data_IF_917664200838
#
_entry.id   IF_917664200838
#
_cell.length_a   1.000
_cell.length_b   1.000
_cell.length_c   1.000
_cell.angle_alpha   90.00
_cell.angle_beta   90.00
_cell.angle_gamma   90.00
#
_symmetry.space_group_name_H-M   'P 1'
#
loop_
_entity.id
_entity.type
_entity.pdbx_description
1 polymer ?
#
# COMPACT_ATOMS: atom_id res chain seq x y z
N UNK A 1 1.32 -12.53 -11.29
CA UNK A 1 0.84 -11.45 -10.62
C UNK A 1 1.56 -10.58 -10.51
N UNK A 2 0.71 -9.36 -10.80
CA UNK A 2 1.53 -7.95 -10.57
C UNK A 2 1.84 -7.53 -9.40
N UNK A 3 3.15 -7.53 -9.18
CA UNK A 3 3.58 -6.68 -7.73
C UNK A 3 2.24 -5.48 -6.82
N UNK A 4 1.99 -4.88 -8.35
CA UNK A 4 0.83 -4.15 -7.92
C UNK A 4 -0.53 -4.38 -7.32
N UNK A 5 -1.17 -5.87 -7.55
CA UNK A 5 -1.82 -6.33 -7.25
C UNK A 5 -1.64 -6.98 -5.61
N UNK A 6 -0.65 -7.86 -5.57
CA UNK A 6 -0.30 -8.03 -4.70
C UNK A 6 0.18 -6.84 -3.40
N UNK A 7 0.50 -5.89 -3.94
CA UNK A 7 0.75 -4.93 -2.61
C UNK A 7 -0.80 -4.61 -2.14
N UNK A 8 -1.91 -4.36 -3.65
CA UNK A 8 -2.74 -3.78 -3.18
C UNK A 8 -4.13 -4.93 -2.38
N UNK A 9 -3.99 -6.13 -2.84
CA UNK A 9 -4.60 -7.30 -2.16
C UNK A 9 -3.98 -7.19 -0.29
N UNK A 10 -3.58 -7.11 -0.36
CA UNK A 10 -2.23 -7.31 1.19
C UNK A 10 -2.57 -6.25 1.88
N UNK A 11 -3.26 -4.59 0.82
CA UNK A 11 -2.83 -3.86 2.14
C UNK A 11 -1.83 -3.14 2.35
N UNK A 12 -0.44 -3.76 1.87
CA UNK A 12 0.51 -2.74 1.84
C UNK A 12 0.80 -1.39 1.81
N UNK A 13 1.47 -0.79 2.49
CA UNK A 13 1.93 0.53 1.90
C UNK A 13 2.52 0.12 0.44
N UNK A 14 2.43 1.62 -0.23
CA UNK A 14 2.97 1.36 -1.55
C UNK A 14 4.44 2.03 -1.94
N UNK A 15 4.86 2.59 -0.76
CA UNK A 15 6.07 3.47 -0.73
C UNK A 15 6.88 2.30 -0.12
N UNK A 16 6.65 1.86 1.36
CA UNK A 16 7.28 0.62 2.10
C UNK A 16 8.00 -0.79 1.19
N UNK A 17 6.59 -0.93 0.95
CA UNK A 17 6.42 -2.19 0.17
C UNK A 17 7.74 -1.85 -1.29
N UNK A 18 7.47 -1.17 -2.08
CA UNK A 18 8.55 -0.92 -2.94
C UNK A 18 9.58 -0.21 -2.54
N UNK A 19 9.78 0.24 -1.92
CA UNK A 19 11.16 0.42 -1.20
C UNK A 19 11.94 -0.78 -0.61
N UNK A 20 11.44 -1.83 -0.16
CA UNK A 20 11.84 -2.91 0.36
C UNK A 20 12.29 -4.11 -1.09
N UNK A 21 11.45 -3.72 -2.04
CA UNK A 21 11.89 -4.48 -2.86
C UNK A 21 12.65 -3.92 -4.11
N UNK A 22 13.16 -2.41 -4.17
CA UNK A 22 14.20 -1.86 -4.43
C UNK A 22 15.43 -2.71 -3.86
N UNK A 23 15.55 -2.09 -2.52
CA UNK A 23 16.94 -2.25 -1.17
C UNK A 23 16.78 -3.94 -1.41
N UNK A 24 16.16 -4.74 -1.44
CA UNK A 24 16.41 -5.91 -1.41
C UNK A 24 17.15 -6.84 -3.00
N UNK A 25 17.05 -5.78 -4.02
CA UNK A 25 17.26 -6.04 -5.08
C UNK A 25 16.35 -6.88 -5.94
N UNK A 26 15.42 -6.88 -5.85
CA UNK A 26 14.06 -7.58 -6.49
C UNK A 26 13.75 -7.00 -7.77
N UNK A 27 13.98 -5.66 -7.64
CA UNK A 27 13.62 -4.85 -8.83
C UNK A 27 14.49 -3.85 -8.46
N UNK A 28 14.55 -2.86 -10.01
CA UNK A 28 15.04 -1.40 -9.94
C UNK A 28 14.28 -0.93 -10.78
N UNK A 29 14.33 0.61 -10.46
CA UNK A 29 13.72 1.59 -11.91
C UNK A 29 14.43 1.70 -12.69
N UNK A 30 13.52 1.32 -13.68
CA UNK A 30 13.99 0.98 -15.47
C UNK A 30 13.11 2.93 -15.99
N UNK A 31 13.34 2.59 -17.57
CA UNK A 31 13.35 4.21 -18.07
C UNK A 31 11.61 3.95 -17.86
N UNK A 32 11.01 3.11 -18.17
CA UNK A 32 9.22 2.85 -18.53
C UNK A 32 8.67 2.41 -17.03
N UNK A 33 9.32 2.53 -16.30
CA UNK A 33 8.45 1.68 -14.97
C UNK A 33 9.65 0.87 -13.94
N UNK A 34 9.03 -0.52 -13.43
CA UNK A 34 9.91 -1.33 -12.73
C UNK A 34 10.34 -2.39 -13.86
N UNK A 35 11.50 -2.73 -13.64
CA UNK A 35 11.94 -4.19 -13.96
C UNK A 35 12.64 -5.12 -12.90
N UNK A 36 13.51 -6.46 -13.16
CA UNK A 36 13.76 -7.11 -12.50
C UNK A 36 14.98 -6.65 -12.09
N UNK A 37 15.30 -6.58 -10.55
CA UNK A 37 16.68 -6.42 -10.29
C UNK A 37 17.75 -7.50 -10.62
N UNK A 38 18.51 -7.67 -9.51
CA UNK A 38 20.19 -8.32 -9.70
C UNK A 38 19.39 -9.69 -9.26
N UNK A 39 18.71 -9.68 -7.94
CA UNK A 39 18.05 -10.52 -6.81
C UNK A 39 17.15 -10.91 -7.48
N UNK A 40 16.28 -10.64 -8.46
CA UNK A 40 15.16 -10.93 -8.32
C UNK A 40 14.84 -12.25 -8.42
N UNK A 41 14.23 -13.12 -8.19
CA UNK A 41 13.76 -14.63 -7.65
C UNK A 41 13.34 -15.33 -9.63
N UNK A 42 13.41 -16.53 -9.45
CA UNK A 42 13.95 -17.09 -10.93
C UNK A 42 12.15 -16.81 -11.04
N UNK A 43 11.76 -17.08 -12.59
CA UNK A 43 10.04 -16.88 -13.05
C UNK A 43 9.66 -15.39 -12.65
N UNK A 44 10.04 -14.23 -12.13
CA UNK A 44 10.01 -13.07 -12.17
C UNK A 44 10.19 -12.58 -13.46
N UNK A 45 9.23 -11.62 -14.15
CA UNK A 45 9.26 -11.11 -15.20
C UNK A 45 8.11 -9.84 -15.43
N UNK A 46 9.60 -9.00 -16.20
CA UNK A 46 8.87 -7.71 -17.04
C UNK A 46 8.37 -7.83 -17.87
N UNK A 47 6.65 -7.48 -16.93
CA UNK A 47 5.60 -7.22 -18.19
C UNK A 47 5.49 -5.71 -18.85
N UNK A 48 5.60 -5.51 -19.88
CA UNK A 48 5.38 -3.93 -20.72
C UNK A 48 4.07 -4.20 -21.06
N UNK A 49 3.65 -2.96 -21.20
CA UNK A 49 2.02 -2.49 -20.98
C UNK A 49 1.54 -1.17 -21.85
N UNK A 50 0.72 -1.16 -23.06
CA UNK A 50 0.80 0.33 -23.59
C UNK A 50 -0.57 1.05 -22.19
N UNK A 51 -0.32 2.26 -22.24
CA UNK A 51 -0.96 3.39 -21.55
C UNK A 51 -1.39 4.64 -22.36
N UNK A 52 -2.55 5.05 -22.14
CA UNK A 52 -2.95 6.56 -22.62
C UNK A 52 -2.51 7.41 -21.21
N UNK A 53 -1.96 8.74 -21.97
CA UNK A 53 -2.23 9.17 -21.33
C UNK A 53 -2.81 10.65 -20.93
N UNK A 54 -2.57 11.46 -20.13
CA UNK A 54 -3.76 12.64 -20.27
C UNK A 54 -3.44 13.59 -21.17
N UNK A 55 -2.62 13.29 -22.21
CA UNK A 55 -2.47 14.12 -23.26
C UNK A 55 -2.91 13.47 -24.70
N UNK A 56 -3.09 12.13 -23.87
CA UNK A 56 -4.19 11.31 -25.50
C UNK A 56 -2.67 10.77 -25.97
N UNK A 57 -1.20 10.31 -25.49
CA UNK A 57 -0.54 10.21 -25.67
C UNK A 57 -0.66 8.49 -25.75
N UNK A 58 -0.28 7.83 -26.68
CA UNK A 58 0.25 6.26 -25.90
C UNK A 58 1.87 6.22 -25.56
N UNK A 59 1.64 5.88 -24.60
CA UNK A 59 3.19 5.63 -23.80
C UNK A 59 3.04 4.17 -22.95
N UNK A 60 5.06 3.40 -23.24
CA UNK A 60 4.45 2.20 -22.91
C UNK A 60 5.36 2.54 -21.25
N UNK A 61 4.49 1.24 -20.71
CA UNK A 61 5.17 1.33 -19.30
C UNK A 61 5.06 -0.40 -19.00
N UNK A 62 6.66 -0.45 -17.82
CA UNK A 62 6.67 -1.71 -17.37
C UNK A 62 6.61 -1.68 -15.78
N UNK A 63 6.18 -2.81 -15.73
CA UNK A 63 5.34 -3.35 -14.29
C UNK A 63 6.23 -4.87 -14.20
N UNK A 64 6.86 -5.52 -13.05
CA UNK A 64 7.35 -6.66 -12.69
C UNK A 64 5.82 -7.44 -12.44
N UNK A 65 6.32 -8.55 -12.09
CA UNK A 65 5.31 -9.63 -12.33
C UNK A 65 5.75 -10.78 -11.76
N UNK A 66 5.21 -11.44 -10.17
CA UNK A 66 5.89 -12.74 -9.96
C UNK A 66 4.42 -13.96 -9.70
N UNK A 67 5.24 -15.22 -10.19
CA UNK A 67 4.86 -16.11 -10.61
C UNK A 67 3.30 -16.91 -9.37
N UNK A 68 2.28 -17.12 -9.38
CA UNK A 68 1.18 -17.28 -8.76
C UNK A 68 2.07 -18.19 -7.08
N UNK A 69 2.68 -18.98 -7.99
CA UNK A 69 3.12 -19.98 -6.47
C UNK A 69 3.96 -19.25 -5.92
N UNK A 70 4.87 -18.47 -6.12
CA UNK A 70 5.80 -17.43 -5.22
C UNK A 70 5.17 -16.43 -4.72
N UNK A 71 3.84 -16.21 -5.04
CA UNK A 71 3.02 -14.95 -4.21
C UNK A 71 2.99 -14.92 -2.71
N UNK A 72 3.41 -16.31 -2.34
CA UNK A 72 2.57 -16.73 -0.89
C UNK A 72 4.33 -16.30 -0.48
N UNK A 73 5.57 -16.83 -1.04
CA UNK A 73 6.86 -16.58 -0.48
C UNK A 73 6.94 -15.02 -0.28
N UNK A 74 6.85 -14.39 -1.34
CA UNK A 74 7.07 -12.62 -1.23
C UNK A 74 6.15 -12.35 -0.52
N UNK A 75 5.16 -12.52 0.08
CA UNK A 75 4.57 -11.97 0.82
C UNK A 75 4.92 -12.11 2.85
N UNK A 76 5.54 -13.58 2.74
CA UNK A 76 6.39 -14.27 4.12
C UNK A 76 7.44 -13.05 4.20
N UNK A 77 8.50 -13.34 3.22
CA UNK A 77 9.31 -12.76 3.01
C UNK A 77 9.49 -10.89 3.27
N UNK A 78 8.60 -10.56 3.07
CA UNK A 78 8.11 -8.92 3.13
C UNK A 78 7.64 -9.19 4.24
N UNK A 79 6.89 -9.69 5.25
CA UNK A 79 6.47 -9.37 6.00
C UNK A 79 8.04 -9.78 7.47
N UNK A 80 8.12 -11.08 7.39
CA UNK A 80 9.86 -10.81 8.00
C UNK A 80 10.67 -9.85 7.96
N UNK A 81 10.76 -8.93 7.09
CA UNK A 81 11.35 -8.10 6.75
C UNK A 81 11.81 -6.95 8.18
N UNK A 82 10.33 -7.00 8.57
CA UNK A 82 10.19 -6.12 9.89
C UNK A 82 10.07 -4.51 9.21
N UNK A 83 10.16 -4.44 7.87
CA UNK A 83 9.93 -3.34 7.42
C UNK A 83 7.89 -2.64 6.77
N UNK A 84 6.97 -3.60 7.87
CA UNK A 84 5.77 -3.73 7.95
C UNK A 84 5.18 -2.32 7.91
N UNK A 85 5.68 -1.19 7.93
CA UNK A 85 4.49 -0.06 8.02
C UNK A 85 2.77 -0.42 7.28
N UNK A 86 2.10 -1.09 7.85
CA UNK A 86 0.94 -1.40 7.46
C UNK A 86 0.52 -0.06 7.80
N UNK A 87 0.21 1.01 6.77
CA UNK A 87 -1.02 2.64 6.79
C UNK A 87 -0.07 3.06 8.17
N UNK A 88 1.13 3.37 8.10
CA UNK A 88 1.51 4.48 9.03
C UNK A 88 1.08 5.29 10.34
N UNK A 89 1.62 5.11 11.71
CA UNK A 89 1.07 5.42 13.16
C UNK A 89 0.29 6.65 13.11
N UNK A 90 0.91 7.75 12.04
CA UNK A 90 0.31 8.84 11.49
C UNK A 90 -1.56 8.99 11.11
N UNK A 91 -2.00 7.89 10.70
CA UNK A 91 -3.19 7.95 10.34
C UNK A 91 -4.43 7.52 11.37
N UNK A 92 -3.46 6.19 11.89
CA UNK A 92 -4.06 5.69 13.58
C UNK A 92 -4.32 6.60 14.52
N UNK A 93 -3.04 8.06 14.35
CA UNK A 93 -3.51 9.20 15.64
C UNK A 93 -4.60 9.77 15.19
N UNK A 94 -4.56 10.03 14.20
CA UNK A 94 -5.50 11.10 12.90
C UNK A 94 -6.54 10.47 13.25
N UNK A 95 -7.26 9.48 13.47
CA UNK A 95 -8.76 8.27 13.23
C UNK A 95 -8.92 8.37 14.93
N UNK A 96 -7.78 8.09 15.62
CA UNK A 96 -8.05 8.15 16.92
C UNK A 96 -8.11 9.49 17.83
N UNK A 97 -7.26 10.54 16.94
CA UNK A 97 -8.10 11.95 17.19
C UNK A 97 -9.44 12.39 17.16
N UNK A 98 -9.74 11.78 15.50
CA UNK A 98 -11.09 12.29 14.81
C UNK A 98 -11.98 11.53 15.84
N UNK A 99 -11.71 10.15 16.69
CA UNK A 99 -12.79 9.17 17.61
C UNK A 99 -13.30 10.08 18.90
N UNK A 100 -11.76 10.54 19.41
CA UNK A 100 -11.87 11.15 20.18
C UNK A 100 -12.98 11.96 20.58
N UNK A 101 -12.63 13.12 19.29
CA UNK A 101 -13.70 14.47 19.30
C UNK A 101 -14.99 14.31 18.93
N UNK A 102 -15.43 13.21 18.32
CA UNK A 102 -16.53 12.50 18.27
C UNK A 102 -17.26 12.19 19.57
N UNK A 103 -16.56 11.53 20.27
CA UNK A 103 -16.74 10.85 21.84
C UNK A 103 -17.37 12.47 22.63
N UNK A 104 -16.01 12.90 23.20
CA UNK A 104 -16.62 14.17 23.96
C UNK A 104 -17.64 14.90 23.51
N UNK A 105 -18.21 15.15 21.65
CA UNK A 105 -19.43 15.78 21.66
C UNK A 105 -20.46 14.84 21.43
N UNK A 106 -20.60 13.69 21.88
CA UNK A 106 -21.51 12.64 22.04
C UNK A 106 -22.14 13.09 23.40
N UNK A 107 -20.83 12.93 24.24
CA UNK A 107 -21.40 13.36 26.00
C UNK A 107 -22.05 14.67 26.07
N UNK A 108 -21.41 15.69 25.48
CA UNK A 108 -22.08 16.98 25.59
C UNK A 108 -23.63 16.73 25.33
N UNK A 109 -23.73 16.44 24.07
CA UNK A 109 -25.12 16.09 23.52
C UNK A 109 -25.90 15.42 24.67
N UNK A 110 -25.37 14.27 24.60
CA UNK A 110 -26.36 13.95 26.11
C UNK A 110 -26.29 14.47 27.22
N UNK A 111 -25.16 15.15 27.92
CA UNK A 111 -25.65 15.99 29.03
C UNK A 111 -27.25 17.27 29.01
N UNK A 112 -27.06 17.67 27.53
CA UNK A 112 -27.59 18.57 27.06
C UNK A 112 -29.11 18.01 27.10
N UNK A 113 -29.03 16.70 26.53
CA UNK A 113 -30.33 15.91 26.61
C UNK A 113 -31.41 15.90 27.54
N UNK A 114 -30.11 15.10 28.69
CA UNK A 114 -30.35 14.95 30.61
C UNK A 114 -30.71 16.24 30.92
N UNK A 115 -30.49 17.21 30.85
CA UNK A 115 -30.77 18.58 31.23
C UNK A 115 -32.23 18.94 30.92
N UNK A 116 -32.31 19.17 29.96
CA UNK A 116 -33.87 18.83 28.91
C UNK A 116 -34.73 18.15 29.31
N UNK A 117 -34.24 16.93 29.67
CA UNK A 117 -35.62 15.94 30.34
C UNK A 117 -35.72 16.24 31.88
N UNK A 118 -35.18 17.19 32.60
CA UNK A 118 -35.18 17.33 33.59
C UNK A 118 -35.80 18.75 34.21
N UNK A 119 -36.13 19.19 33.39
CA UNK A 119 -37.06 20.72 33.13
C UNK A 119 -38.52 20.49 32.80
#
# INVERSE_FOLDING_TARGET
MKLYHIRKENGFNQQTFYNWLKETGLIEKGPKGYITGPNAWDEMAVLTTKRVDVNGEVREVTQVTVPKNKVSALITAYLSSGKTDLYTQGKRDEIQLKFQIIQDRLEKIEQQLTQLMLK
#
